data_IF_183573408203
#
_entry.id   IF_183573408203
#
_cell.length_a   1.000
_cell.length_b   1.000
_cell.length_c   1.000
_cell.angle_alpha   90.00
_cell.angle_beta   90.00
_cell.angle_gamma   90.00
#
_symmetry.space_group_name_H-M   'P 1'
#
loop_
_entity.id
_entity.type
_entity.pdbx_description
1 polymer ?
#
# COMPACT_ATOMS: atom_id res chain seq x y z
N UNK A 1 11.07 -7.81 7.77
CA UNK A 1 10.30 -6.49 7.25
C UNK A 1 10.51 -5.81 7.12
N UNK A 2 9.18 -4.99 6.81
CA UNK A 2 9.70 -3.50 6.39
C UNK A 2 10.25 -2.52 7.48
N UNK A 3 11.28 -1.71 7.18
CA UNK A 3 11.51 -0.55 8.31
C UNK A 3 11.67 0.88 8.13
N UNK A 4 10.73 1.74 8.26
CA UNK A 4 9.73 2.58 7.88
C UNK A 4 11.52 4.18 7.41
N UNK A 5 12.02 3.83 8.40
CA UNK A 5 13.21 5.11 8.51
C UNK A 5 14.68 4.58 7.40
N UNK A 6 14.41 3.20 6.80
CA UNK A 6 15.61 3.07 6.30
C UNK A 6 15.45 2.82 4.69
N UNK A 7 14.05 1.94 4.54
CA UNK A 7 13.84 1.47 3.91
C UNK A 7 12.66 2.12 2.47
N UNK A 8 12.79 2.44 0.94
CA UNK A 8 12.02 3.00 0.45
C UNK A 8 10.68 2.10 0.00
N UNK A 9 10.06 2.87 0.02
CA UNK A 9 8.29 2.93 0.14
C UNK A 9 8.17 1.88 -1.38
N UNK A 10 8.54 2.65 -2.24
CA UNK A 10 8.25 2.39 -3.73
C UNK A 10 9.01 1.03 -4.04
N UNK A 11 9.87 0.99 -3.41
CA UNK A 11 10.53 -0.41 -3.56
C UNK A 11 10.04 -1.74 -3.11
N UNK A 12 8.91 -2.22 -1.98
CA UNK A 12 8.81 -2.41 -1.44
C UNK A 12 6.85 -3.01 -1.62
N UNK A 13 5.78 -1.46 -1.77
CA UNK A 13 4.59 -1.57 -2.08
C UNK A 13 4.55 -0.66 -3.43
N UNK A 14 3.28 -0.89 -3.70
CA UNK A 14 2.36 -0.29 -4.94
C UNK A 14 1.26 -0.20 -4.82
N UNK A 15 0.31 0.64 -4.87
CA UNK A 15 -0.74 0.85 -4.35
C UNK A 15 -1.57 0.84 -5.66
N UNK A 16 -2.56 -0.53 -5.81
CA UNK A 16 -3.92 -0.50 -7.17
C UNK A 16 -4.56 0.45 -7.44
N UNK A 17 -4.55 1.58 -8.39
CA UNK A 17 -5.22 2.63 -8.87
C UNK A 17 -6.61 2.49 -8.39
N UNK A 18 -7.32 1.37 -9.20
CA UNK A 18 -8.53 1.24 -9.36
C UNK A 18 -9.07 0.42 -7.92
N UNK A 19 -8.28 -0.28 -7.08
CA UNK A 19 -8.86 -1.21 -6.06
C UNK A 19 -8.58 -0.41 -4.99
N UNK A 20 -7.37 0.67 -4.45
CA UNK A 20 -6.76 1.03 -3.40
C UNK A 20 -5.97 0.06 -2.75
N UNK A 21 -5.69 -0.82 -3.39
CA UNK A 21 -5.06 -1.88 -2.66
C UNK A 21 -3.22 -1.68 -2.41
N UNK A 22 -3.02 -2.14 -0.94
CA UNK A 22 -1.43 -1.92 -1.21
C UNK A 22 -0.79 -3.30 -1.54
N UNK A 23 -0.35 -3.58 -2.66
CA UNK A 23 0.56 -4.79 -2.64
C UNK A 23 2.04 -4.99 -2.42
N UNK A 24 2.52 -5.83 -1.86
CA UNK A 24 3.37 -6.11 -1.76
C UNK A 24 4.42 -6.63 -3.21
N UNK A 25 5.95 -5.82 -3.17
CA UNK A 25 6.75 -6.14 -4.45
C UNK A 25 7.54 -6.97 -4.35
N UNK A 26 8.17 -7.35 -3.56
CA UNK A 26 8.81 -8.50 -2.49
C UNK A 26 8.57 -9.15 -2.02
N UNK A 27 9.43 -10.40 -0.74
CA UNK A 27 8.98 -10.99 0.37
C UNK A 27 8.55 -9.81 1.37
N UNK A 28 9.70 -9.36 1.83
CA UNK A 28 9.69 -8.55 2.72
C UNK A 28 7.73 -7.35 2.42
N UNK A 29 7.71 -7.02 1.40
CA UNK A 29 6.59 -6.01 1.50
C UNK A 29 5.41 -6.88 1.72
N UNK A 30 5.28 -8.28 1.03
CA UNK A 30 4.12 -9.29 1.31
C UNK A 30 3.76 -9.74 2.37
N UNK A 31 5.25 -9.66 3.23
CA UNK A 31 4.64 -10.31 4.48
C UNK A 31 4.63 -9.42 5.37
N UNK A 32 4.70 -7.95 5.12
CA UNK A 32 4.65 -6.51 5.54
C UNK A 32 3.06 -6.47 5.49
N UNK A 33 2.40 -6.22 4.61
CA UNK A 33 1.08 -6.36 4.26
C UNK A 33 0.53 -7.03 4.74
N UNK A 34 0.05 -8.19 5.20
CA UNK A 34 -0.19 -9.06 5.52
C UNK A 34 -0.26 -9.01 7.35
N UNK A 35 1.29 -9.29 7.71
CA UNK A 35 1.23 -8.59 9.28
C UNK A 35 0.23 -7.34 9.55
N UNK A 36 0.65 -6.57 9.26
CA UNK A 36 0.49 -4.89 9.41
C UNK A 36 -1.30 -5.14 9.30
N UNK A 37 -2.14 -5.70 8.17
CA UNK A 37 -3.04 -5.73 7.49
C UNK A 37 -3.58 -4.70 6.95
N UNK A 38 -2.57 -3.91 6.07
CA UNK A 38 -2.38 -2.77 5.33
C UNK A 38 -3.74 -2.66 4.70
N UNK A 39 -4.48 -3.56 3.99
CA UNK A 39 -5.79 -3.75 3.59
C UNK A 39 -7.29 -3.90 3.90
N UNK A 40 -7.66 -3.76 5.61
CA UNK A 40 -8.44 -3.31 6.28
C UNK A 40 -9.56 -2.41 5.12
N UNK A 41 -10.89 -2.76 4.77
CA UNK A 41 -12.20 -2.56 4.06
C UNK A 41 -12.05 -1.55 4.21
N UNK A 42 -12.05 -0.21 5.26
CA UNK A 42 -12.10 0.73 5.71
C UNK A 42 -11.15 1.62 4.95
N UNK A 43 -10.10 1.25 5.02
CA UNK A 43 -8.58 2.18 4.54
C UNK A 43 -8.84 1.54 2.91
N UNK A 44 -9.13 0.68 2.67
CA UNK A 44 -8.76 0.45 1.15
C UNK A 44 -9.84 1.64 0.06
N UNK A 45 -10.78 1.65 0.55
CA UNK A 45 -12.14 2.62 0.18
C UNK A 45 -11.95 4.41 0.21
N UNK A 46 -11.06 4.62 1.31
CA UNK A 46 -10.83 5.76 1.35
C UNK A 46 -9.54 6.06 0.31
N UNK A 47 -8.24 5.02 0.04
CA UNK A 47 -7.76 5.45 -0.55
C UNK A 47 -7.87 5.27 -2.16
N UNK A 48 -9.17 4.29 -2.30
CA UNK A 48 -9.61 4.62 -4.00
C UNK A 48 -10.11 5.67 -4.43
N UNK A 49 -10.33 6.71 -3.04
CA UNK A 49 -11.30 8.08 -3.40
C UNK A 49 -10.33 8.86 -3.78
N UNK A 50 -9.02 9.33 -2.77
CA UNK A 50 -7.77 9.58 -2.82
C UNK A 50 -7.31 9.37 -4.08
N UNK A 51 -7.00 8.35 -4.32
CA UNK A 51 -6.78 8.03 -5.86
C UNK A 51 -7.37 8.62 -7.22
N UNK A 52 -8.61 8.83 -6.88
CA UNK A 52 -9.47 9.29 -8.16
C UNK A 52 -9.71 10.69 -7.82
N UNK A 53 -9.43 11.41 -6.54
CA UNK A 53 -8.96 12.75 -6.49
C UNK A 53 -7.77 13.60 -7.04
N UNK A 54 -7.28 12.58 -7.42
CA UNK A 54 -5.68 12.52 -7.70
C UNK A 54 -4.97 13.20 -6.80
N UNK A 55 -5.17 13.11 -5.20
CA UNK A 55 -4.71 13.54 -4.20
C UNK A 55 -3.49 12.39 -4.02
N UNK A 56 -3.94 10.87 -3.74
CA UNK A 56 -2.81 9.96 -3.87
C UNK A 56 -2.41 9.39 -5.10
N UNK A 57 -0.79 9.91 -5.33
CA UNK A 57 -0.20 9.18 -6.41
C UNK A 57 0.44 8.49 -6.37
N UNK A 58 0.06 7.28 -7.54
CA UNK A 58 0.36 5.58 -7.49
C UNK A 58 1.33 5.22 -7.97
#
# INVERSE_FOLDING_TARGET
MFHPRRDQWGEHFRVVAETGEIVGLNAVGQVTVRLLQMNRAEYRSQRRLLVKAGVLVV
#
